data_IF_201265715295
#
_entry.id   IF_201265715295
#
_cell.length_a   1.000
_cell.length_b   1.000
_cell.length_c   1.000
_cell.angle_alpha   90.00
_cell.angle_beta   90.00
_cell.angle_gamma   90.00
#
_symmetry.space_group_name_H-M   'P 1'
#
loop_
_entity.id
_entity.type
_entity.pdbx_description
1 polymer ?
#
# COMPACT_ATOMS: atom_id res chain seq x y z
N UNK A 1 14.80 -17.16 -0.21
CA UNK A 1 14.52 -16.36 0.86
C UNK A 1 15.02 -14.82 0.15
N UNK A 2 13.92 -14.37 -0.34
CA UNK A 2 13.71 -12.52 -0.85
C UNK A 2 14.84 -11.86 0.07
N UNK A 3 16.51 -11.57 0.17
CA UNK A 3 17.00 -10.61 0.44
C UNK A 3 16.51 -9.27 0.34
N UNK A 4 16.09 -8.61 1.01
CA UNK A 4 16.13 -7.08 1.18
C UNK A 4 17.33 -6.70 1.02
N UNK A 5 17.47 -6.55 -0.09
CA UNK A 5 18.23 -5.32 -0.89
C UNK A 5 19.17 -4.50 -0.06
N UNK A 6 20.03 -4.51 0.60
CA UNK A 6 20.27 -2.85 1.20
C UNK A 6 19.63 -1.88 0.37
N UNK A 7 19.02 -0.98 0.53
CA UNK A 7 18.45 0.08 -0.11
C UNK A 7 19.60 0.82 -0.71
N UNK A 8 20.10 1.50 -1.70
CA UNK A 8 20.96 2.24 -1.78
C UNK A 8 20.49 3.98 -1.32
N UNK A 9 21.03 4.52 -0.77
CA UNK A 9 21.04 6.04 -0.57
C UNK A 9 19.84 6.85 -1.77
N UNK A 10 20.32 6.50 -2.87
CA UNK A 10 19.16 6.95 -3.89
C UNK A 10 18.16 6.83 -4.09
N UNK A 11 17.83 5.52 -3.73
CA UNK A 11 16.56 4.84 -3.58
C UNK A 11 15.56 5.12 -3.41
N UNK A 12 14.69 5.60 -5.27
CA UNK A 12 13.80 6.17 -5.09
C UNK A 12 12.50 5.08 -4.63
N UNK A 13 11.99 5.03 -3.74
CA UNK A 13 10.72 4.23 -3.65
C UNK A 13 9.79 4.07 -4.78
N UNK A 14 9.09 3.36 -5.31
CA UNK A 14 7.90 2.64 -5.81
C UNK A 14 6.72 3.48 -5.69
N UNK A 15 6.01 4.56 -6.33
CA UNK A 15 4.82 4.93 -6.39
C UNK A 15 3.94 3.69 -5.82
N UNK A 16 2.52 4.13 -4.51
CA UNK A 16 2.07 3.19 -4.55
C UNK A 16 0.83 2.48 -5.01
N UNK A 17 0.53 1.60 -5.25
CA UNK A 17 -0.47 0.76 -6.06
C UNK A 17 -2.27 1.16 -5.16
N UNK A 18 -2.84 1.35 -5.90
CA UNK A 18 -4.43 0.96 -5.12
C UNK A 18 -4.72 0.09 -3.59
N UNK A 19 -3.79 -0.93 -4.07
CA UNK A 19 -3.89 -2.01 -2.49
C UNK A 19 -3.02 -1.60 -1.55
N UNK A 20 -1.62 -0.80 -2.35
CA UNK A 20 -0.87 -0.59 -0.80
C UNK A 20 -1.92 0.68 -0.02
N UNK A 21 -2.16 1.48 -0.83
CA UNK A 21 -3.34 2.45 -0.59
C UNK A 21 -4.01 2.17 0.74
N UNK A 22 -4.61 0.95 0.04
CA UNK A 22 -6.01 1.00 0.89
C UNK A 22 -5.47 -0.34 2.03
N UNK A 23 -3.98 -0.91 1.86
CA UNK A 23 -3.48 -1.56 3.25
C UNK A 23 -3.01 -0.53 4.04
N UNK A 24 -2.75 0.75 3.91
CA UNK A 24 -1.76 2.00 4.82
C UNK A 24 -3.11 2.32 5.52
N UNK A 25 -3.99 2.73 4.65
CA UNK A 25 -5.56 2.98 5.30
C UNK A 25 -6.01 1.84 6.59
N UNK A 26 -6.10 0.47 5.88
CA UNK A 26 -6.43 0.29 6.97
C UNK A 26 -5.98 -0.54 8.16
N UNK A 27 -4.35 -0.58 7.91
CA UNK A 27 -3.55 -0.16 9.29
C UNK A 27 -3.95 0.98 10.04
N UNK A 28 -4.00 2.02 9.56
CA UNK A 28 -4.37 2.99 10.30
C UNK A 28 -5.92 2.89 11.22
N UNK A 29 -6.87 2.51 10.26
CA UNK A 29 -7.86 2.47 11.12
C UNK A 29 -7.62 0.84 12.12
N UNK A 30 -6.86 -0.03 12.25
CA UNK A 30 -6.46 -0.87 13.39
C UNK A 30 -5.64 0.14 14.70
N UNK A 31 -5.01 1.03 14.22
CA UNK A 31 -4.24 1.83 14.94
C UNK A 31 -5.24 2.89 15.97
N UNK A 32 -6.17 3.47 14.97
CA UNK A 32 -7.56 4.01 15.73
C UNK A 32 -8.77 3.14 16.25
N UNK A 33 -8.42 2.12 16.51
CA UNK A 33 -9.44 1.16 16.66
C UNK A 33 -10.91 1.03 16.28
N UNK A 34 -10.57 1.92 15.35
CA UNK A 34 -11.87 1.10 14.07
C UNK A 34 -11.81 0.37 13.70
N UNK A 35 -11.01 -0.67 13.23
CA UNK A 35 -10.95 -1.74 13.46
C UNK A 35 -10.44 -3.22 14.04
N UNK A 36 -11.76 -3.84 14.73
CA UNK A 36 -11.35 -5.15 15.52
C UNK A 36 -10.43 -6.10 14.91
N UNK A 37 -8.96 -6.20 15.68
CA UNK A 37 -8.30 -7.61 14.76
C UNK A 37 -7.48 -7.96 16.26
N UNK A 38 -7.71 -8.87 16.47
CA UNK A 38 -7.28 -9.58 17.82
C UNK A 38 -6.30 -10.55 17.08
N UNK A 39 -5.90 -10.61 15.82
CA UNK A 39 -5.02 -11.77 15.44
C UNK A 39 -3.55 -10.81 15.73
N UNK A 40 -2.50 -11.94 15.52
CA UNK A 40 -0.86 -11.94 15.13
C UNK A 40 -0.87 -10.46 14.12
N UNK A 41 0.07 -9.92 14.95
CA UNK A 41 0.28 -8.80 14.15
C UNK A 41 1.45 -8.32 13.24
N UNK A 42 1.74 -9.70 12.89
CA UNK A 42 2.63 -9.72 12.00
C UNK A 42 2.68 -9.52 10.87
N UNK A 43 3.46 -9.61 9.84
CA UNK A 43 3.08 -9.29 8.28
C UNK A 43 2.21 -9.93 7.49
N UNK A 44 2.93 -11.31 7.86
CA UNK A 44 1.88 -12.04 6.75
C UNK A 44 0.83 -12.60 7.29
N UNK A 45 0.30 -12.76 8.65
CA UNK A 45 -1.41 -12.87 8.93
C UNK A 45 -2.15 -11.84 8.60
N UNK A 46 -1.39 -10.36 8.73
CA UNK A 46 -2.09 -8.81 8.48
C UNK A 46 -2.61 -8.92 6.94
N UNK A 47 -1.34 -9.38 5.78
CA UNK A 47 -1.58 -9.42 4.81
C UNK A 47 -2.40 -10.01 4.03
N UNK A 48 -2.59 -11.72 4.67
CA UNK A 48 -3.58 -12.09 4.08
C UNK A 48 -4.98 -11.74 4.50
N UNK A 49 -5.45 -11.22 6.03
CA UNK A 49 -6.47 -10.58 6.32
C UNK A 49 -6.92 -9.33 5.40
N UNK A 50 -6.02 -8.54 4.89
CA UNK A 50 -6.15 -7.44 4.15
C UNK A 50 -6.52 -7.93 2.88
N UNK A 51 -5.80 -8.55 2.43
CA UNK A 51 -6.19 -9.50 1.05
C UNK A 51 -7.43 -9.84 0.70
N UNK A 52 -8.38 -9.98 2.01
CA UNK A 52 -9.24 -10.83 2.21
C UNK A 52 -10.57 -9.41 1.87
N UNK A 53 -10.57 -8.67 3.19
CA UNK A 53 -11.15 -7.46 2.89
C UNK A 53 -10.98 -6.64 1.56
N UNK A 54 -10.12 -6.67 1.51
CA UNK A 54 -9.50 -5.66 -0.38
C UNK A 54 -10.48 -6.35 -1.64
N UNK A 55 -10.62 -7.77 -1.17
CA UNK A 55 -11.39 -8.51 -2.40
C UNK A 55 -12.38 -8.63 -1.97
N UNK A 56 -13.55 -8.75 -0.90
CA UNK A 56 -14.85 -8.10 -0.64
C UNK A 56 -15.23 -7.08 -0.67
N UNK A 57 -14.36 -6.05 -0.61
CA UNK A 57 -14.69 -4.78 -0.73
C UNK A 57 -15.30 -4.16 -1.96
N UNK A 58 -16.85 -3.55 -2.28
CA UNK A 58 -17.34 -2.93 -3.28
C UNK A 58 -16.48 -1.99 -4.50
N UNK A 59 -16.73 -2.59 -5.62
CA UNK A 59 -15.97 -1.61 -6.21
C UNK A 59 -16.00 -0.15 -6.21
N UNK A 60 -17.11 0.85 -5.70
CA UNK A 60 -16.97 1.94 -5.37
C UNK A 60 -16.27 2.06 -4.17
N UNK A 61 -16.08 1.67 -3.01
CA UNK A 61 -14.86 1.77 -2.45
C UNK A 61 -13.69 1.64 -2.71
N UNK A 62 -13.50 0.39 -4.02
CA UNK A 62 -11.96 0.31 -4.63
C UNK A 62 -11.42 1.97 -5.33
N UNK A 63 -12.53 2.46 -5.92
CA UNK A 63 -12.51 3.43 -6.81
C UNK A 63 -12.08 4.66 -5.81
N UNK A 64 -12.12 4.79 -4.55
CA UNK A 64 -11.38 5.87 -3.81
C UNK A 64 -9.79 5.43 -3.80
N UNK A 65 -9.45 4.52 -3.53
CA UNK A 65 -8.24 4.03 -3.52
C UNK A 65 -7.68 4.05 -5.13
N UNK A 66 -8.17 3.41 -5.75
CA UNK A 66 -7.70 3.85 -7.23
C UNK A 66 -7.56 5.69 -7.95
N UNK A 67 -8.50 5.97 -7.45
CA UNK A 67 -7.97 7.66 -7.67
C UNK A 67 -6.62 8.11 -6.74
N UNK A 68 -6.75 7.87 -5.68
CA UNK A 68 -5.36 7.93 -4.44
C UNK A 68 -4.25 7.62 -4.84
N UNK A 69 -3.92 6.56 -5.43
CA UNK A 69 -3.28 5.75 -6.36
C UNK A 69 -2.83 6.75 -7.64
N UNK A 70 -3.91 6.78 -7.92
CA UNK A 70 -3.64 7.61 -9.12
C UNK A 70 -2.99 9.24 -9.16
N UNK A 71 -2.89 9.72 -8.16
CA UNK A 71 -2.57 11.15 -7.59
C UNK A 71 -1.57 10.67 -7.35
N UNK A 72 -1.17 9.45 -6.45
CA UNK A 72 0.13 9.79 -5.38
C UNK A 72 1.10 9.27 -7.08
N UNK A 73 0.78 8.30 -7.89
CA UNK A 73 1.68 7.78 -9.53
C UNK A 73 2.10 9.18 -9.99
N UNK A 74 1.29 10.48 -9.87
CA UNK A 74 1.34 11.44 -10.60
C UNK A 74 2.14 12.57 -9.90
N UNK A 75 2.11 13.04 -8.81
CA UNK A 75 2.92 13.40 -7.55
C UNK A 75 4.17 12.98 -7.62
N UNK A 76 4.25 11.49 -7.24
CA UNK A 76 5.46 10.66 -7.66
C UNK A 76 6.42 11.43 -9.11
N UNK A 77 5.72 11.28 -10.16
CA UNK A 77 6.33 11.73 -11.37
C UNK A 77 6.74 13.27 -11.65
N UNK A 78 5.87 14.20 -11.17
CA UNK A 78 6.64 15.33 -10.65
C UNK A 78 7.88 15.65 -9.61
N UNK A 79 8.15 14.87 -8.75
CA UNK A 79 8.59 14.64 -7.30
C UNK A 79 10.08 14.19 -8.17
N UNK A 80 9.99 13.14 -8.79
CA UNK A 80 11.13 12.49 -9.18
C UNK A 80 10.89 12.32 -10.92
N UNK A 81 11.14 13.55 -11.99
CA UNK A 81 10.84 13.50 -12.77
C UNK A 81 12.41 12.82 -13.65
N UNK A 82 12.02 11.64 -14.70
CA UNK A 82 12.87 11.42 -14.83
C UNK A 82 13.07 9.41 -14.29
N UNK A 83 11.91 9.36 -13.23
CA UNK A 83 11.99 8.31 -12.48
C UNK A 83 11.36 6.79 -13.80
N UNK A 84 12.57 5.77 -13.79
CA UNK A 84 12.36 4.58 -14.50
C UNK A 84 11.96 3.34 -13.42
N UNK A 85 11.46 2.61 -13.80
CA UNK A 85 11.27 1.58 -13.06
C UNK A 85 12.25 0.75 -13.31
N UNK A 86 13.41 0.27 -12.47
CA UNK A 86 14.64 -1.08 -12.84
C UNK A 86 13.70 -1.76 -11.77
N UNK A 87 13.03 -3.03 -12.37
CA UNK A 87 12.69 -4.52 -11.43
C UNK A 87 13.81 -5.11 -10.34
#
# INVERSE_FOLDING_TARGET
RRTQRQRQPDYVPRPPNPFICFRQDWLRRLQRGEVDYSGPRDQRTMSFRISADWREMPETAKAKFRREALQRKRQHALKYPGYKFAP
#
